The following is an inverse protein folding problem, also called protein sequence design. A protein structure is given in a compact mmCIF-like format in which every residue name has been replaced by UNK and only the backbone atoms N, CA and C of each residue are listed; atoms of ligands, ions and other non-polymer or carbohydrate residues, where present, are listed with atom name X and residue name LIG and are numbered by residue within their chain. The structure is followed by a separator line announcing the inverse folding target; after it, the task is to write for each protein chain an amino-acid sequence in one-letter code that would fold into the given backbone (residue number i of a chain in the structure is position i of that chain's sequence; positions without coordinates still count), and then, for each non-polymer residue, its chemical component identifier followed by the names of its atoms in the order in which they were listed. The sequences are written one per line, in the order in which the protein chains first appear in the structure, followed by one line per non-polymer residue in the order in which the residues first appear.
data_IF_427493835442
#
_entry.id   IF_427493835442
#
_cell.length_a   1.000
_cell.length_b   1.000
_cell.length_c   1.000
_cell.angle_alpha   90.00
_cell.angle_beta   90.00
_cell.angle_gamma   90.00
#
_symmetry.space_group_name_H-M   'P 1'
#
loop_
_entity.id
_entity.type
_entity.pdbx_description
1 polymer ?
#
# COMPACT_ATOMS: atom_id res chain seq x y z
N UNK A 1 -16.34 -4.09 -9.82
CA UNK A 1 -15.46 -2.86 -10.52
C UNK A 1 -14.90 -3.91 -11.06
N UNK A 2 -14.32 -2.78 -12.77
CA UNK A 2 -12.94 -3.44 -13.39
C UNK A 2 -12.25 -3.03 -12.98
N UNK A 3 -10.91 -3.92 -13.33
CA UNK A 3 -9.33 -3.55 -13.03
C UNK A 3 -9.02 -2.35 -13.60
N UNK A 4 -8.24 -1.97 -13.55
CA UNK A 4 -7.87 -1.36 -14.47
C UNK A 4 -5.96 -1.09 -14.49
N UNK A 5 -5.52 -0.63 -15.78
CA UNK A 5 -4.10 -0.71 -16.19
C UNK A 5 -3.42 0.40 -15.16
N UNK A 6 -2.25 -0.77 -14.07
CA UNK A 6 -1.52 -0.23 -13.12
C UNK A 6 -2.11 -0.32 -11.50
N UNK A 7 -3.69 -1.19 -11.73
CA UNK A 7 -3.72 -1.32 -9.95
C UNK A 7 -3.01 -3.11 -10.10
N UNK A 8 -2.71 -2.46 -8.31
CA UNK A 8 -1.87 -3.85 -8.29
C UNK A 8 -2.59 -4.55 -7.08
N UNK A 9 -2.80 -5.86 -7.38
CA UNK A 9 -2.68 -6.94 -5.69
C UNK A 9 -1.79 -7.37 -4.98
N UNK A 10 -1.81 -8.26 -3.83
CA UNK A 10 -1.16 -8.84 -2.80
C UNK A 10 -2.28 -9.95 -1.87
N UNK A 11 -1.87 -10.92 -1.74
CA UNK A 11 -1.89 -12.38 -1.21
C UNK A 11 -1.82 -12.33 0.46
N UNK A 12 -2.93 -12.11 1.43
CA UNK A 12 -2.37 -12.26 2.61
C UNK A 12 -2.75 -13.46 3.08
N UNK A 13 -1.83 -13.90 4.45
CA UNK A 13 -0.90 -13.54 4.76
C UNK A 13 0.40 -14.04 3.82
N UNK A 14 1.54 -13.03 3.60
CA UNK A 14 2.71 -13.44 2.78
C UNK A 14 3.40 -14.55 2.60
N UNK A 15 3.10 -15.54 3.63
CA UNK A 15 4.07 -16.99 4.68
C UNK A 15 2.95 -17.48 5.40
N UNK A 16 3.04 -18.74 5.57
CA UNK A 16 2.05 -20.02 6.39
C UNK A 16 2.71 -19.00 7.88
N UNK A 17 3.88 -19.25 8.27
CA UNK A 17 4.37 -19.26 9.28
C UNK A 17 5.62 -17.94 9.49
N UNK A 18 5.69 -17.69 11.44
CA UNK A 18 6.23 -16.49 11.67
C UNK A 18 7.17 -16.85 12.67
N UNK A 19 8.52 -16.84 13.13
CA UNK A 19 9.43 -16.67 14.19
C UNK A 19 8.71 -15.90 15.19
N UNK A 20 9.28 -16.19 16.29
CA UNK A 20 9.51 -15.55 17.46
C UNK A 20 9.71 -14.12 17.49
N UNK A 21 10.22 -13.84 16.48
CA UNK A 21 10.97 -11.78 15.99
C UNK A 21 9.94 -11.70 15.00
N UNK A 22 8.88 -12.56 14.91
CA UNK A 22 7.37 -11.73 13.38
C UNK A 22 7.87 -11.47 11.98
N UNK A 23 9.37 -12.63 11.81
CA UNK A 23 9.86 -13.25 10.99
C UNK A 23 9.97 -14.38 10.35
N UNK A 24 9.87 -14.10 8.86
CA UNK A 24 9.14 -15.18 7.71
C UNK A 24 10.59 -16.68 8.20
N UNK A 25 9.70 -17.81 8.89
CA UNK A 25 10.42 -18.54 10.02
C UNK A 25 10.68 -19.70 8.57
N UNK A 26 10.64 -20.05 7.45
CA UNK A 26 11.29 -20.55 6.40
C UNK A 26 11.31 -19.82 5.48
N UNK A 27 12.50 -19.05 4.71
CA UNK A 27 12.59 -18.63 3.57
C UNK A 27 12.12 -19.06 2.14
N UNK A 28 12.66 -20.71 2.05
CA UNK A 28 12.38 -21.39 1.16
C UNK A 28 10.74 -21.76 1.30
N UNK A 29 9.71 -22.04 1.79
CA UNK A 29 8.59 -22.05 2.02
C UNK A 29 7.74 -20.71 1.69
N UNK A 30 8.10 -19.99 1.88
CA UNK A 30 7.88 -18.12 1.42
C UNK A 30 7.97 -17.77 -0.10
N UNK A 31 9.65 -18.54 -0.06
CA UNK A 31 10.03 -18.41 -1.65
C UNK A 31 8.70 -18.81 -2.64
N UNK A 32 8.37 -20.57 -2.26
CA UNK A 32 7.74 -21.14 -2.91
C UNK A 32 6.35 -20.93 -3.30
N UNK A 33 5.89 -20.45 -1.90
CA UNK A 33 4.40 -19.76 -1.87
C UNK A 33 4.02 -18.58 -2.67
N UNK A 34 4.96 -18.26 -2.47
CA UNK A 34 4.79 -16.40 -3.32
C UNK A 34 5.28 -17.14 -4.67
N UNK A 35 5.94 -17.65 -5.16
CA UNK A 35 6.04 -18.52 -6.78
C UNK A 35 4.38 -19.03 -7.18
N UNK A 36 4.24 -19.70 -6.25
CA UNK A 36 2.56 -20.23 -6.17
C UNK A 36 1.69 -19.18 -6.47
N UNK A 37 1.82 -17.98 -5.73
CA UNK A 37 0.68 -17.14 -5.65
C UNK A 37 1.26 -16.18 -7.09
N UNK A 38 2.26 -16.09 -7.66
CA UNK A 38 2.51 -15.33 -8.90
C UNK A 38 2.38 -16.29 -10.18
N UNK A 39 2.17 -17.53 -9.93
CA UNK A 39 1.04 -18.93 -11.03
C UNK A 39 -0.18 -18.12 -10.74
N UNK A 40 -0.90 -18.06 -9.99
CA UNK A 40 -2.17 -18.01 -9.93
C UNK A 40 -2.37 -16.64 -10.50
N UNK A 41 -1.67 -15.78 -10.22
CA UNK A 41 -1.71 -14.29 -10.98
C UNK A 41 -1.80 -14.29 -12.24
N UNK A 42 -1.35 -15.22 -13.01
CA UNK A 42 -0.82 -15.47 -14.65
C UNK A 42 -1.95 -15.00 -15.47
N UNK A 43 -2.11 -14.43 -16.27
CA UNK A 43 -3.16 -12.90 -17.25
C UNK A 43 -4.32 -12.61 -16.27
N UNK A 44 -3.65 -11.97 -15.27
CA UNK A 44 -4.52 -10.89 -14.77
C UNK A 44 -4.15 -9.94 -14.91
N UNK A 45 -3.27 -9.25 -15.58
CA UNK A 45 -2.58 -8.32 -16.60
C UNK A 45 -2.90 -7.30 -15.15
N UNK A 46 -2.69 -7.34 -13.95
CA UNK A 46 -2.00 -6.91 -12.74
C UNK A 46 -0.87 -6.86 -11.97
N UNK A 47 -0.26 -6.01 -11.26
CA UNK A 47 1.13 -6.04 -10.66
C UNK A 47 0.57 -6.68 -8.97
N UNK A 48 1.43 -7.68 -9.33
CA UNK A 48 1.48 -8.58 -8.14
C UNK A 48 2.61 -7.88 -6.99
N UNK A 49 2.50 -7.73 -6.28
CA UNK A 49 3.41 -6.70 -5.05
C UNK A 49 3.65 -7.66 -3.85
N UNK A 50 3.90 -9.10 -4.06
CA UNK A 50 4.60 -9.56 -3.18
C UNK A 50 5.08 -11.15 -3.85
N UNK A 51 5.62 -10.66 -5.05
CA UNK A 51 5.67 -11.73 -6.05
C UNK A 51 8.29 -11.52 -5.86
N UNK A 52 8.45 -12.85 -5.72
CA UNK A 52 9.95 -13.03 -5.38
C UNK A 52 10.46 -12.85 -5.96
N UNK A 53 11.36 -12.07 -6.28
CA UNK A 53 12.75 -12.12 -6.94
C UNK A 53 14.23 -12.31 -6.68
N UNK A 54 13.90 -13.61 -5.81
CA UNK A 54 15.39 -14.03 -5.14
C UNK A 54 15.88 -13.02 -4.34
N UNK A 55 15.34 -12.00 -3.96
CA UNK A 55 15.93 -11.26 -3.01
C UNK A 55 15.25 -10.72 -1.81
N UNK A 56 15.64 -10.33 -0.59
CA UNK A 56 15.16 -9.92 0.66
C UNK A 56 14.71 -8.64 0.80
N UNK A 57 13.82 -8.12 0.18
CA UNK A 57 14.00 -7.01 0.09
C UNK A 57 12.82 -6.26 2.24
N UNK A 58 13.28 -5.16 2.25
CA UNK A 58 12.59 -4.43 3.65
C UNK A 58 11.23 -5.19 3.64
N UNK A 59 10.24 -5.12 2.62
CA UNK A 59 9.07 -4.88 2.40
C UNK A 59 8.57 -6.58 2.67
N UNK A 60 9.54 -7.37 1.68
CA UNK A 60 9.06 -8.73 2.03
C UNK A 60 9.47 -9.11 3.32
N UNK A 61 10.50 -9.03 4.09
CA UNK A 61 11.01 -8.90 5.54
C UNK A 61 9.86 -8.58 6.92
N UNK A 62 9.83 -7.14 6.31
CA UNK A 62 8.86 -6.47 7.79
C UNK A 62 7.28 -7.19 7.61
N UNK A 63 6.69 -6.88 6.18
CA UNK A 63 5.67 -6.76 6.13
C UNK A 63 4.62 -8.13 6.83
N UNK A 64 5.18 -9.25 6.49
CA UNK A 64 4.31 -10.63 6.90
C UNK A 64 3.92 -10.65 8.50
N UNK A 65 4.64 -9.81 9.17
CA UNK A 65 4.69 -9.72 10.86
C UNK A 65 4.02 -8.32 10.89
N UNK A 66 3.82 -7.56 9.82
CA UNK A 66 2.87 -6.39 10.14
C UNK A 66 1.40 -6.27 9.90
N UNK A 67 1.26 -7.22 8.93
CA UNK A 67 0.13 -7.97 8.15
C UNK A 67 -0.81 -9.25 9.14
N UNK A 68 -0.02 -10.47 9.61
CA UNK A 68 -0.57 -11.45 10.39
C UNK A 68 -1.74 -11.38 10.94
N UNK A 69 -2.53 -10.04 11.74
CA UNK A 69 -3.44 -10.32 11.70
C UNK A 69 -4.48 -9.52 11.23
N UNK A 70 -4.05 -9.37 9.95
CA UNK A 70 -5.13 -8.36 9.14
C UNK A 70 -6.70 -9.22 9.47
N UNK A 71 -7.40 -8.24 9.22
CA UNK A 71 -7.71 -6.52 9.00
C UNK A 71 -7.65 -6.37 10.29
N UNK A 72 -6.75 -5.48 10.66
CA UNK A 72 -6.18 -4.64 11.59
C UNK A 72 -5.53 -3.75 11.31
N UNK A 73 -5.63 -2.32 12.53
CA UNK A 73 -5.17 -0.98 12.30
C UNK A 73 -3.71 -0.96 11.95
N UNK A 74 -2.75 -1.89 11.99
CA UNK A 74 -1.51 -1.99 12.08
C UNK A 74 -1.20 -2.79 10.66
N UNK A 75 -2.02 -3.29 10.03
CA UNK A 75 -1.99 -3.80 8.30
C UNK A 75 -2.52 -3.41 7.78
N UNK A 76 -3.83 -2.50 7.74
CA UNK A 76 -4.39 -1.30 6.88
C UNK A 76 -3.33 0.07 6.95
N UNK A 77 -2.62 0.37 7.99
CA UNK A 77 -1.60 1.55 7.74
C UNK A 77 -0.36 0.86 7.05
N UNK A 78 -0.16 -0.67 7.24
CA UNK A 78 0.74 -0.92 6.20
C UNK A 78 0.63 -1.02 5.10
N UNK A 79 -0.42 -1.65 4.24
CA UNK A 79 -1.36 -1.60 3.14
C UNK A 79 -1.68 -0.44 2.75
N UNK A 80 -1.52 0.47 3.25
CA UNK A 80 -1.33 1.62 3.23
C UNK A 80 0.11 2.36 3.15
N UNK A 81 1.45 3.16 2.87
CA UNK A 81 2.43 3.24 2.47
C UNK A 81 2.53 2.01 0.90
N UNK A 82 2.10 1.23 0.04
CA UNK A 82 2.30 0.79 -1.30
C UNK A 82 1.88 1.24 -2.12
N UNK A 83 2.12 1.77 -2.81
CA UNK A 83 1.47 3.02 -3.90
C UNK A 83 0.46 1.52 -4.72
N UNK A 84 -0.29 1.55 -6.04
CA UNK A 84 -1.20 1.21 -6.51
C UNK A 84 -2.00 -0.05 -6.05
N UNK A 85 -2.06 -0.03 -4.87
CA UNK A 85 -2.80 -1.22 -4.16
C UNK A 85 -4.29 -1.13 -4.24
N UNK A 86 -4.75 -2.22 -5.01
CA UNK A 86 -6.05 -1.85 -4.87
C UNK A 86 -7.25 -3.38 -4.08
N UNK A 87 -6.53 -4.27 -4.31
CA UNK A 87 -7.13 -5.44 -4.35
C UNK A 87 -5.65 -6.37 -3.51
N UNK A 88 -6.77 -6.72 -2.41
CA UNK A 88 -6.17 -7.90 -1.22
C UNK A 88 -6.86 -9.47 -1.53
N UNK A 89 -6.30 -10.62 -1.58
CA UNK A 89 -6.81 -12.26 -1.57
C UNK A 89 -5.97 -12.06 -0.37
N UNK A 90 -7.31 -12.70 0.38
CA UNK A 90 -6.80 -12.84 1.76
C UNK A 90 -7.55 -14.45 2.00
N UNK A 91 -6.67 -15.55 2.33
CA UNK A 91 -6.72 -16.97 2.27
C UNK A 91 -6.92 -17.64 4.11
N UNK A 92 -8.15 -17.41 4.32
CA UNK A 92 -8.57 -17.71 5.64
C UNK A 92 -7.99 -19.02 6.07
N UNK A 93 -7.72 -20.25 5.30
CA UNK A 93 -6.62 -21.28 5.91
C UNK A 93 -5.63 -21.04 6.09
N UNK A 94 -4.68 -19.78 5.57
CA UNK A 94 -3.55 -19.47 5.94
C UNK A 94 -3.13 -18.41 7.27
N UNK A 95 -4.59 -18.24 7.50
CA UNK A 95 -4.31 -16.94 9.11
C UNK A 95 -4.29 -18.00 10.14
N UNK A 96 -3.67 -17.47 11.13
CA UNK A 96 -3.65 -18.16 12.11
C UNK A 96 -5.02 -18.31 12.87
N UNK A 97 -5.79 -18.85 13.95
CA UNK A 97 -7.25 -19.09 14.34
C UNK A 97 -7.91 -18.75 13.51
N UNK A 98 -7.83 -18.78 12.63
CA UNK A 98 -8.93 -18.06 11.79
C UNK A 98 -10.58 -18.14 12.30
N UNK A 99 -10.73 -17.48 12.21
CA UNK A 99 -12.45 -17.16 12.78
C UNK A 99 -13.56 -16.45 11.55
N UNK A 100 -13.86 -17.06 10.66
CA UNK A 100 -14.70 -16.75 9.97
C UNK A 100 -15.50 -15.30 9.96
N UNK A 101 -16.41 -15.56 10.87
CA UNK A 101 -17.14 -14.07 11.93
C UNK A 101 -16.58 -13.48 12.58
N UNK A 102 -15.54 -13.43 12.66
CA UNK A 102 -14.57 -12.44 13.50
C UNK A 102 -13.93 -11.87 12.52
N UNK A 103 -13.71 -12.21 11.41
CA UNK A 103 -12.75 -12.03 10.30
C UNK A 103 -13.56 -10.65 9.36
N UNK A 104 -14.76 -11.31 9.34
CA UNK A 104 -16.00 -10.37 8.27
C UNK A 104 -16.36 -9.48 9.55
N UNK A 105 -16.20 -9.22 10.56
CA UNK A 105 -16.69 -8.40 11.74
C UNK A 105 -15.42 -7.51 11.53
N UNK A 106 -14.76 -7.92 11.52
CA UNK A 106 -13.40 -6.94 11.38
C UNK A 106 -12.72 -6.24 10.02
N UNK A 107 -13.35 -6.98 8.88
CA UNK A 107 -13.69 -6.39 8.23
C UNK A 107 -14.64 -4.61 7.66
N UNK A 108 -15.99 -5.40 8.44
CA UNK A 108 -16.91 -4.38 8.45
C UNK A 108 -16.27 -3.11 9.44
N UNK A 109 -15.99 -3.04 10.28
CA UNK A 109 -15.20 -2.04 11.45
C UNK A 109 -14.37 -1.50 10.53
N UNK A 110 -13.35 -1.87 9.21
CA UNK A 110 -12.36 -0.57 8.59
C UNK A 110 -13.65 -0.75 6.88
N UNK A 111 -14.57 -0.73 7.19
CA UNK A 111 -15.37 -0.44 6.10
C UNK A 111 -15.00 0.55 5.12
N UNK A 112 -14.51 1.73 5.69
CA UNK A 112 -14.06 3.07 5.45
C UNK A 112 -13.25 2.30 3.95
N UNK A 113 -11.92 1.80 4.46
CA UNK A 113 -10.63 1.11 3.83
C UNK A 113 -10.26 -0.17 3.18
N UNK A 114 -12.01 -0.73 3.55
CA UNK A 114 -12.27 -2.41 2.67
C UNK A 114 -13.44 -3.01 2.36
N UNK A 115 -13.26 -3.15 1.24
CA UNK A 115 -14.94 -3.74 0.72
C UNK A 115 -14.69 -5.18 0.50
N UNK A 116 -15.19 -5.82 1.02
CA UNK A 116 -15.60 -6.98 0.45
C UNK A 116 -16.47 -7.41 -0.70
N UNK A 117 -15.95 -8.03 -2.10
CA UNK A 117 -15.84 -7.91 -3.06
C UNK A 117 -16.86 -9.43 -3.67
N UNK A 118 -15.80 -10.77 -2.82
CA UNK A 118 -16.54 -12.17 -3.27
C UNK A 118 -15.47 -12.78 -2.46
N UNK A 119 -16.30 -14.03 -1.86
CA UNK A 119 -15.60 -14.76 -0.61
C UNK A 119 -16.20 -16.19 -1.86
N UNK A 120 -15.19 -17.20 -1.25
CA UNK A 120 -15.64 -18.57 -1.82
C UNK A 120 -15.76 -19.57 -0.72
N UNK A 121 -16.31 -20.97 -0.71
CA UNK A 121 -16.37 -21.70 0.13
C UNK A 121 -15.45 -22.29 0.75
N UNK A 122 -13.88 -22.38 0.44
CA UNK A 122 -12.71 -22.19 1.16
C UNK A 122 -12.27 -21.57 2.33
N UNK A 123 -12.80 -20.02 2.58
CA UNK A 123 -12.78 -18.97 3.33
C UNK A 123 -11.65 -18.06 2.55
N UNK A 124 -11.40 -17.99 1.31
CA UNK A 124 -10.62 -17.09 0.39
C UNK A 124 -11.21 -16.01 0.04
N UNK A 125 -10.92 -14.55 0.20
CA UNK A 125 -11.75 -13.59 0.51
C UNK A 125 -11.06 -12.71 -0.54
N UNK A 126 -11.70 -11.70 -1.59
CA UNK A 126 -11.48 -11.14 -2.52
C UNK A 126 -11.68 -9.62 -2.04
N UNK A 127 -11.03 -8.49 -1.47
CA UNK A 127 -11.54 -7.37 -0.85
C UNK A 127 -10.61 -6.52 -1.94
N UNK A 128 -12.16 -5.09 -2.06
CA UNK A 128 -11.05 -3.74 -3.23
C UNK A 128 -10.56 -2.97 -1.22
N UNK A 129 -9.27 -2.30 -2.03
CA UNK A 129 -8.46 -1.57 -0.88
C UNK A 129 -8.55 -0.15 -1.04
N UNK A 130 -9.88 0.45 -0.29
CA UNK A 130 -9.49 2.19 -0.25
C UNK A 130 -8.65 2.87 0.64
N UNK A 131 -7.22 3.16 0.27
CA UNK A 131 -6.44 3.51 1.07
C UNK A 131 -6.71 5.48 1.51
N UNK A 132 -7.02 4.91 2.75
CA UNK A 132 -7.30 7.24 2.87
C UNK A 132 -6.54 6.79 4.38
N UNK A 133 -5.25 7.93 4.24
CA UNK A 133 -4.93 7.70 5.49
C UNK A 133 -4.39 9.66 5.23
N UNK A 134 -4.34 10.07 6.19
CA UNK A 134 -3.82 11.57 7.14
C UNK A 134 -2.49 11.58 6.47
N UNK A 135 -2.29 12.45 5.87
CA UNK A 135 -0.47 13.05 6.29
C UNK A 135 -0.17 13.58 7.49
N UNK A 136 1.08 13.31 7.78
CA UNK A 136 1.35 13.75 9.03
C UNK A 136 2.87 13.35 8.97
N UNK A 137 4.20 13.50 9.35
CA UNK A 137 5.45 13.78 9.52
C UNK A 137 6.46 12.22 9.47
N UNK A 138 5.23 11.64 10.10
CA UNK A 138 5.87 9.44 9.94
C UNK A 138 5.27 9.18 8.69
N UNK A 139 4.15 9.93 7.70
CA UNK A 139 3.51 9.26 6.58
C UNK A 139 4.72 9.35 5.51
N UNK A 140 4.78 7.96 4.96
CA UNK A 140 5.86 7.63 3.97
C UNK A 140 4.74 6.76 2.89
N UNK A 141 5.44 6.93 1.52
CA UNK A 141 4.91 5.86 0.26
C UNK A 141 6.25 5.67 -0.19
N UNK A 142 6.18 4.20 -0.91
CA UNK A 142 7.39 3.34 -1.25
C UNK A 142 6.73 3.79 -2.71
N UNK A 143 7.80 3.81 -4.18
CA UNK A 143 7.25 4.04 -5.24
C UNK A 143 8.57 3.25 -6.32
N UNK A 144 8.66 3.06 -7.30
CA UNK A 144 9.80 2.53 -7.92
C UNK A 144 10.51 3.44 -8.03
N UNK A 145 11.75 2.88 -7.98
CA UNK A 145 13.35 3.51 -8.23
C UNK A 145 13.87 3.60 -9.63
N UNK A 146 13.12 2.36 -10.59
CA UNK A 146 13.63 2.00 -11.89
C UNK A 146 11.65 1.37 -12.38
N UNK A 147 11.67 2.14 -13.81
CA UNK A 147 12.20 2.79 -14.49
C UNK A 147 11.68 3.82 -14.34
N UNK A 148 12.72 5.08 -14.76
CA UNK A 148 11.90 6.71 -14.12
C UNK A 148 10.65 6.65 -14.64
N UNK A 149 10.15 7.87 -13.55
CA UNK A 149 8.60 7.72 -13.78
C UNK A 149 7.35 8.93 -12.99
N UNK A 150 6.68 8.92 -13.52
CA UNK A 150 5.75 10.30 -13.17
C UNK A 150 5.06 9.33 -11.44
N UNK A 151 5.43 10.28 -10.33
CA UNK A 151 4.15 9.61 -9.16
C UNK A 151 3.01 10.61 -9.51
N UNK A 152 1.89 10.32 -9.35
CA UNK A 152 0.72 10.98 -8.97
C UNK A 152 -0.01 10.68 -7.56
N UNK A 153 -0.02 11.64 -7.20
CA UNK A 153 -0.63 12.08 -5.67
C UNK A 153 -2.08 12.31 -5.15
N UNK A 154 -3.00 11.89 -5.45
CA UNK A 154 -4.68 12.56 -4.97
C UNK A 154 -4.58 12.95 -3.36
N UNK A 155 -4.68 14.34 -3.20
CA UNK A 155 -4.56 14.75 -1.93
C UNK A 155 -5.52 15.49 -1.90
N UNK A 156 -6.43 16.34 -0.71
CA UNK A 156 -7.30 16.55 -0.35
C UNK A 156 -7.15 17.83 1.38
N UNK A 157 -7.30 18.70 1.47
CA UNK A 157 -7.62 19.46 2.40
C UNK A 157 -9.43 19.92 2.86
N UNK A 158 -9.35 19.78 4.37
CA UNK A 158 -10.88 20.11 4.61
C UNK A 158 -11.00 21.67 4.58
N UNK A 159 -11.85 21.92 4.86
CA UNK A 159 -12.24 23.61 4.59
C UNK A 159 -11.48 24.46 5.84
N UNK A 160 -10.88 25.14 5.40
CA UNK A 160 -10.61 26.02 7.04
C UNK A 160 -11.06 26.84 6.57
N UNK A 161 -10.73 28.36 7.91
CA UNK A 161 -11.48 29.59 7.70
C UNK A 161 -10.64 30.61 7.75
N UNK A 162 -9.35 30.26 7.97
CA UNK A 162 -8.26 31.05 8.21
C UNK A 162 -7.03 31.00 6.91
N UNK A 163 -7.22 30.55 6.02
CA UNK A 163 -6.61 29.90 5.05
C UNK A 163 -7.15 29.40 3.86
N UNK A 164 -6.68 29.97 2.34
CA UNK A 164 -6.92 29.32 1.26
C UNK A 164 -6.17 27.90 0.82
N UNK A 165 -5.60 27.32 1.36
CA UNK A 165 -4.39 26.30 0.82
C UNK A 165 -3.34 25.81 1.99
N UNK A 166 -3.00 24.15 1.79
CA UNK A 166 -1.44 24.40 2.48
C UNK A 166 -0.37 24.06 1.33
N UNK A 167 0.74 24.32 2.02
CA UNK A 167 2.24 23.82 1.13
C UNK A 167 2.40 22.13 1.68
N UNK A 168 2.18 21.32 0.98
CA UNK A 168 3.18 19.69 1.59
C UNK A 168 4.36 19.80 1.07
N UNK A 169 5.10 19.64 1.81
CA UNK A 169 6.53 18.85 0.91
C UNK A 169 7.02 18.06 0.81
N UNK A 170 7.32 16.96 -0.46
CA UNK A 170 7.24 15.54 -0.67
C UNK A 170 8.94 15.83 -0.73
N UNK A 171 9.77 14.16 0.42
CA UNK A 171 10.48 14.59 0.70
C UNK A 171 11.64 13.07 0.23
N UNK A 172 12.43 13.16 -0.59
CA UNK A 172 13.26 11.78 -0.72
C UNK A 172 14.84 11.91 0.02
N UNK A 173 14.93 10.98 1.36
CA UNK A 173 16.11 11.80 2.27
C UNK A 173 15.09 13.17 2.45
N UNK A 174 16.63 13.91 2.49
CA UNK A 174 16.41 15.01 3.01
C UNK A 174 16.35 16.10 1.95
N UNK A 175 16.68 15.80 0.63
CA UNK A 175 16.02 16.24 -0.58
C UNK A 175 14.54 16.66 -1.05
N UNK A 176 14.08 17.91 -0.95
CA UNK A 176 12.69 17.87 -1.27
C UNK A 176 12.52 17.56 -2.70
N UNK A 177 11.50 17.14 -3.51
CA UNK A 177 11.08 16.89 -4.68
C UNK A 177 10.03 17.38 -5.52
N UNK A 178 9.28 17.68 -5.07
CA UNK A 178 7.92 18.32 -4.74
C UNK A 178 7.27 19.09 -4.23
N UNK A 179 6.55 20.06 -4.07
CA UNK A 179 5.89 20.97 -3.22
C UNK A 179 4.37 20.80 -4.12
N UNK A 180 3.32 20.53 -2.82
CA UNK A 180 1.70 20.66 -3.08
C UNK A 180 1.51 21.38 -2.38
N UNK A 181 0.55 22.78 -3.62
CA UNK A 181 -0.10 23.74 -2.97
C UNK A 181 -1.88 23.12 -2.93
N UNK A 182 -2.54 22.97 -1.93
CA UNK A 182 -4.02 22.02 -1.53
C UNK A 182 -4.60 22.68 -1.05
N UNK A 183 -5.47 23.16 -1.93
CA UNK A 183 -7.05 23.81 -1.44
C UNK A 183 -7.95 23.30 -0.08
N UNK A 184 -8.36 24.56 0.33
CA UNK A 184 -9.10 23.71 1.92
C UNK A 184 -10.19 23.74 1.14
N UNK A 185 -10.57 23.22 0.45
CA UNK A 185 -12.03 22.86 -0.02
C UNK A 185 -12.93 22.16 0.01
N UNK A 186 -12.08 20.56 0.43
CA UNK A 186 -13.09 19.35 0.69
C UNK A 186 -12.47 18.73 -0.79
N UNK A 187 -11.57 19.18 -1.73
CA UNK A 187 -11.66 18.80 -3.40
C UNK A 187 -10.82 17.88 -3.13
N UNK A 188 -10.89 16.53 -4.00
CA UNK A 188 -9.37 15.68 -4.22
C UNK A 188 -8.70 16.29 -5.38
N UNK A 189 -7.30 17.15 -4.97
CA UNK A 189 -6.65 17.47 -6.21
C UNK A 189 -5.48 16.25 -6.54
N UNK A 190 -5.35 15.95 -7.99
CA UNK A 190 -3.97 15.18 -8.27
C UNK A 190 -2.76 16.50 -8.73
N UNK A 191 -1.54 15.70 -7.73
CA UNK A 191 -0.37 16.27 -7.86
C UNK A 191 0.76 15.29 -8.60
N UNK A 192 1.24 16.00 -9.54
CA UNK A 192 1.99 14.66 -10.69
C UNK A 192 3.42 15.35 -10.48
N UNK A 193 4.35 14.70 -10.05
CA UNK A 193 5.54 14.65 -10.22
C UNK A 193 7.29 13.57 -10.67
N UNK A 194 8.03 14.40 -11.58
CA UNK A 194 8.92 12.87 -11.98
C UNK A 194 9.25 12.64 -10.98
N UNK A 195 9.78 11.21 -10.30
CA UNK A 195 10.99 10.75 -9.30
C UNK A 195 12.18 11.20 -10.01
N UNK A 196 13.42 11.67 -9.13
CA UNK A 196 14.22 11.88 -9.49
C UNK A 196 15.36 10.37 -9.36
N UNK A 197 16.11 10.73 -10.57
CA UNK A 197 16.80 9.45 -10.85
C UNK A 197 17.85 9.27 -9.61
N UNK A 198 17.94 8.01 -8.75
CA UNK A 198 18.62 7.51 -8.39
C UNK A 198 19.94 7.00 -8.21
N UNK A 199 21.08 6.51 -7.94
CA UNK A 199 22.43 5.68 -8.40
C UNK A 199 21.59 4.40 -7.55
N UNK A 200 20.98 3.88 -6.51
CA UNK A 200 20.05 2.71 -6.08
C UNK A 200 18.97 2.76 -6.77
N UNK A 201 18.80 1.80 -8.32
CA UNK A 201 18.10 1.48 -9.08
C UNK A 201 17.18 -0.27 -8.46
N UNK A 202 17.80 -0.67 -7.89
CA UNK A 202 16.93 -1.70 -6.77
C UNK A 202 16.41 -1.56 -6.02
N UNK A 203 16.45 -0.54 -5.08
CA UNK A 203 15.27 -0.26 -3.98
C UNK A 203 13.99 0.17 -3.96
N UNK A 204 12.82 0.24 -3.57
CA UNK A 204 11.80 1.34 -3.95
C UNK A 204 12.48 2.63 -3.21
N UNK A 205 12.21 3.63 -3.62
CA UNK A 205 12.56 5.01 -3.18
C UNK A 205 11.10 5.13 -1.75
N UNK A 206 11.57 5.65 -1.09
CA UNK A 206 10.81 5.94 0.03
C UNK A 206 10.49 7.29 -0.21
N UNK A 207 9.44 8.01 -0.25
CA UNK A 207 8.99 9.56 -0.43
C UNK A 207 8.33 9.69 1.56
N UNK A 208 8.89 10.55 1.72
CA UNK A 208 8.09 11.30 2.94
C UNK A 208 7.71 12.52 2.70
N UNK A 209 6.59 12.74 3.67
CA UNK A 209 5.82 13.76 3.23
C UNK A 209 6.00 14.44 5.12
N UNK A 210 6.37 15.95 4.76
CA UNK A 210 6.36 17.02 5.84
C UNK A 210 5.26 18.22 5.19
N UNK A 211 4.77 18.43 6.72
CA UNK A 211 3.86 20.01 6.34
C UNK A 211 4.11 20.62 7.17
N UNK A 212 3.60 22.39 7.08
CA UNK A 212 4.20 23.01 8.10
C UNK A 212 3.57 23.28 9.42
N UNK A 213 2.10 22.43 9.37
CA UNK A 213 1.19 22.67 10.37
C UNK A 213 0.94 21.51 10.92
N UNK A 214 0.04 21.60 12.08
CA UNK A 214 -0.99 19.96 12.48
C UNK A 214 -2.13 20.10 11.35
N UNK A 215 -2.68 20.49 10.58
CA UNK A 215 -3.88 20.60 9.10
C UNK A 215 -4.28 19.40 8.77
N UNK A 216 -5.08 19.00 8.91
CA UNK A 216 -5.68 17.48 8.22
C UNK A 216 -5.68 17.25 6.64
N UNK A 217 -4.54 17.32 6.12
CA UNK A 217 -4.73 16.73 4.51
C UNK A 217 -4.27 15.45 4.74
N UNK A 218 -4.88 14.72 3.75
CA UNK A 218 -5.66 13.71 3.32
C UNK A 218 -4.69 12.55 2.00
N UNK A 219 -4.37 11.38 1.92
CA UNK A 219 -3.83 11.15 0.86
C UNK A 219 -4.84 9.74 0.47
N UNK A 220 -5.12 9.88 -0.17
CA UNK A 220 -5.87 8.46 -1.18
C UNK A 220 -5.51 7.63 -1.86
N UNK A 221 -5.76 8.27 -3.11
CA UNK A 221 -4.66 7.36 -4.51
C UNK A 221 -3.25 7.43 -4.46
N UNK A 222 -2.51 6.89 -4.63
CA UNK A 222 -1.13 7.09 -4.99
C UNK A 222 -0.70 6.13 -6.30
N UNK A 223 -0.35 6.79 -7.58
CA UNK A 223 0.03 6.07 -8.62
C UNK A 223 1.31 6.11 -9.12
N UNK A 224 1.89 5.00 -9.74
CA UNK A 224 3.36 5.45 -10.53
C UNK A 224 3.28 4.95 -12.29
N UNK A 225 3.48 6.04 -12.65
CA UNK A 225 3.02 5.89 -14.47
C UNK A 225 4.82 5.83 -14.88
N UNK A 226 5.34 4.87 -15.21
CA UNK A 226 6.87 4.44 -16.14
C UNK A 226 6.77 5.95 -17.20
N UNK A 227 8.16 6.52 -17.08
CA UNK A 227 8.15 6.73 -18.57
C UNK A 227 8.72 6.11 -19.50
N UNK A 228 8.20 6.23 -20.81
CA UNK A 228 8.64 5.44 -22.26
C UNK A 228 9.93 6.10 -22.27
#
# INVERSE_FOLDING_TARGET
QQARSGDAYVFLPFTERLDKNNQVESWSNFAALNTQYMNWGVGLELNQLNGYSGQRSNLIRDFPGKTRRFPDARSIVTLQTIPNLRFILAQGAKIPDFDAADFESRIAQYSKELSLLEKDQASNYLLEFHPMQQVTPSTSVWMPSYPSGVAHLELMSPKLTDKDQHTVQIYLGEMVIATAEIPTNETWNIYSFKLPITSDQVRPLRIAFRHATSEQVFLRKRRFEPLS
#
